data_IF_881229711190
#
_entry.id   IF_881229711190
#
_cell.length_a   1.000
_cell.length_b   1.000
_cell.length_c   1.000
_cell.angle_alpha   90.00
_cell.angle_beta   90.00
_cell.angle_gamma   90.00
#
_symmetry.space_group_name_H-M   'P 1'
#
loop_
_entity.id
_entity.type
_entity.pdbx_description
1 polymer ?
#
# COMPACT_ATOMS: atom_id res chain seq x y z
N UNK A 1 -43.25 10.30 -1.27
CA UNK A 1 -44.27 10.94 -1.17
C UNK A 1 -43.87 12.29 -2.11
N UNK A 2 -43.17 13.24 -1.27
CA UNK A 2 -42.46 14.58 -2.00
C UNK A 2 -42.03 14.24 -3.25
N UNK A 3 -41.42 13.10 -3.41
CA UNK A 3 -40.50 12.92 -5.06
C UNK A 3 -41.45 12.76 -6.49
N UNK A 4 -42.32 11.63 -5.54
CA UNK A 4 -43.96 11.38 -6.38
C UNK A 4 -44.53 12.87 -6.61
N UNK A 5 -44.78 13.40 -6.01
CA UNK A 5 -45.64 14.91 -6.09
C UNK A 5 -44.60 16.13 -6.80
N UNK A 6 -43.11 16.28 -6.17
CA UNK A 6 -41.95 16.94 -7.40
C UNK A 6 -42.27 16.37 -8.83
N UNK A 7 -42.24 14.94 -9.34
CA UNK A 7 -42.15 14.52 -10.22
C UNK A 7 -43.45 14.66 -11.22
N UNK A 8 -45.07 14.49 -10.11
CA UNK A 8 -46.01 15.25 -11.14
C UNK A 8 -46.33 16.42 -11.44
N UNK A 9 -45.55 16.96 -10.55
CA UNK A 9 -45.47 18.89 -10.64
C UNK A 9 -44.57 18.95 -11.91
N UNK A 10 -43.81 18.59 -11.92
CA UNK A 10 -42.84 18.73 -13.20
C UNK A 10 -43.33 18.22 -14.72
N UNK A 11 -43.75 17.42 -14.48
CA UNK A 11 -44.43 16.35 -15.85
C UNK A 11 -45.74 17.15 -15.90
N UNK A 12 -46.44 17.54 -15.19
CA UNK A 12 -47.78 18.78 -16.00
C UNK A 12 -46.94 20.21 -16.50
N UNK A 13 -45.91 20.39 -15.57
CA UNK A 13 -45.26 21.23 -16.20
C UNK A 13 -44.47 21.62 -17.87
N UNK A 14 -43.71 20.62 -17.97
CA UNK A 14 -43.61 20.23 -19.03
C UNK A 14 -44.15 19.89 -19.91
N UNK A 15 -45.63 19.26 -19.58
CA UNK A 15 -46.87 18.88 -20.75
C UNK A 15 -46.97 20.45 -21.28
N UNK A 16 -47.24 21.43 -20.50
CA UNK A 16 -47.93 22.67 -20.89
C UNK A 16 -47.08 23.74 -21.23
N UNK A 17 -45.48 23.05 -20.67
CA UNK A 17 -44.84 24.69 -21.31
C UNK A 17 -43.77 23.98 -22.59
N UNK A 18 -44.66 22.90 -23.09
CA UNK A 18 -43.94 22.56 -24.30
C UNK A 18 -44.31 23.84 -25.83
N UNK A 19 -45.54 24.03 -25.57
CA UNK A 19 -45.99 25.33 -26.60
C UNK A 19 -44.89 26.63 -26.01
N UNK A 20 -44.28 26.78 -25.11
CA UNK A 20 -43.59 27.98 -24.60
C UNK A 20 -42.21 27.60 -25.23
N UNK A 21 -41.44 26.18 -25.09
CA UNK A 21 -40.41 25.80 -25.39
C UNK A 21 -40.71 26.24 -26.90
N UNK A 22 -40.80 25.80 -27.83
CA UNK A 22 -41.02 25.94 -29.19
C UNK A 22 -40.19 27.63 -29.55
N UNK A 23 -40.67 28.67 -28.56
CA UNK A 23 -40.63 29.96 -29.15
C UNK A 23 -39.57 30.70 -28.05
N UNK A 24 -38.57 29.61 -27.70
CA UNK A 24 -36.99 30.06 -27.03
C UNK A 24 -35.84 29.78 -28.05
N UNK A 25 -35.34 31.28 -28.15
CA UNK A 25 -34.27 31.83 -28.78
C UNK A 25 -33.35 30.56 -28.64
N UNK A 26 -32.14 30.08 -29.35
CA UNK A 26 -31.52 28.77 -29.40
C UNK A 26 -30.39 29.47 -28.66
N UNK A 27 -30.13 31.10 -28.52
CA UNK A 27 -28.98 31.51 -27.72
C UNK A 27 -29.82 31.36 -26.19
N UNK A 28 -30.50 31.54 -25.72
CA UNK A 28 -30.81 31.10 -24.45
C UNK A 28 -30.82 29.86 -23.82
N UNK A 29 -30.79 28.89 -24.57
CA UNK A 29 -30.46 27.18 -24.41
C UNK A 29 -29.14 27.18 -24.50
N UNK A 30 -28.46 28.07 -25.22
CA UNK A 30 -26.80 27.88 -25.05
C UNK A 30 -25.95 28.66 -24.22
N UNK A 31 -26.85 29.60 -23.80
CA UNK A 31 -26.77 30.46 -22.28
C UNK A 31 -26.63 29.40 -20.84
N UNK A 32 -27.97 28.55 -20.69
CA UNK A 32 -28.22 27.82 -19.94
C UNK A 32 -27.03 26.83 -19.59
N UNK A 33 -26.34 25.90 -20.57
CA UNK A 33 -25.39 25.56 -21.11
C UNK A 33 -24.19 25.89 -20.28
N UNK A 34 -23.93 26.98 -20.90
CA UNK A 34 -22.89 28.01 -21.11
C UNK A 34 -22.59 27.96 -19.89
N UNK A 35 -23.44 28.73 -18.84
CA UNK A 35 -23.28 28.51 -17.36
C UNK A 35 -23.05 27.74 -16.43
N UNK A 36 -24.17 26.18 -16.53
CA UNK A 36 -23.40 24.48 -15.97
C UNK A 36 -22.18 24.33 -16.52
N UNK A 37 -21.39 24.47 -17.76
CA UNK A 37 -20.36 23.98 -18.14
C UNK A 37 -19.40 24.99 -16.79
N UNK A 38 -19.76 27.00 -17.05
CA UNK A 38 -18.73 27.95 -16.57
C UNK A 38 -19.08 27.17 -14.85
N UNK A 39 -19.73 26.79 -14.38
CA UNK A 39 -19.66 26.36 -12.99
C UNK A 39 -18.92 25.09 -12.56
N UNK A 40 -19.14 23.85 -13.66
CA UNK A 40 -17.86 22.69 -13.82
C UNK A 40 -16.38 23.44 -13.90
N UNK A 41 -16.45 23.89 -15.12
CA UNK A 41 -14.81 24.60 -14.83
C UNK A 41 -14.12 25.39 -13.56
N UNK A 42 -15.24 26.13 -13.12
CA UNK A 42 -14.88 26.84 -11.82
C UNK A 42 -14.32 26.10 -11.18
N UNK A 43 -14.98 24.59 -10.95
CA UNK A 43 -14.49 23.35 -10.22
C UNK A 43 -13.42 22.76 -10.28
N UNK A 44 -13.17 22.74 -11.83
CA UNK A 44 -12.38 22.45 -12.13
C UNK A 44 -10.72 22.65 -12.16
N UNK A 45 -10.76 24.14 -11.48
CA UNK A 45 -9.60 25.09 -10.96
C UNK A 45 -9.27 24.39 -9.63
N UNK A 46 -10.03 23.87 -8.32
CA UNK A 46 -9.55 23.31 -7.33
C UNK A 46 -9.63 22.01 -7.67
N UNK A 47 -9.32 21.29 -8.58
CA UNK A 47 -9.18 19.73 -8.98
C UNK A 47 -7.35 20.18 -9.40
N UNK A 48 -7.29 21.36 -9.97
CA UNK A 48 -5.57 21.55 -10.59
C UNK A 48 -4.87 21.73 -9.29
N UNK A 49 -5.32 22.30 -8.41
CA UNK A 49 -4.50 22.74 -7.24
C UNK A 49 -4.40 21.16 -6.28
N UNK A 50 -5.51 20.25 -6.25
CA UNK A 50 -5.06 18.96 -5.80
C UNK A 50 -4.16 17.73 -6.78
N UNK A 51 -3.89 18.18 -8.23
CA UNK A 51 -3.39 17.81 -8.95
C UNK A 51 -1.62 18.25 -8.34
N UNK A 52 -1.39 19.09 -7.75
CA UNK A 52 0.08 19.33 -7.32
C UNK A 52 0.78 18.43 -6.71
N UNK A 53 -0.61 17.96 -5.54
CA UNK A 53 0.01 16.77 -4.68
C UNK A 53 -0.18 15.50 -4.69
N UNK A 54 -0.99 15.03 -5.98
CA UNK A 54 -0.78 13.53 -5.73
C UNK A 54 -0.60 13.60 -7.70
N UNK A 55 0.66 13.42 -8.18
CA UNK A 55 0.84 13.25 -9.45
C UNK A 55 0.31 12.27 -10.14
N UNK A 56 -0.59 11.07 -9.40
CA UNK A 56 -0.76 10.14 -9.87
C UNK A 56 -2.21 9.77 -10.25
N UNK A 57 -3.12 10.75 -9.16
CA UNK A 57 -4.39 11.45 -9.95
C UNK A 57 -4.43 12.43 -10.64
N UNK A 58 -3.50 13.18 -10.82
CA UNK A 58 -3.48 14.25 -11.78
C UNK A 58 -3.13 13.40 -13.09
N UNK A 59 -2.52 12.24 -13.67
CA UNK A 59 -2.44 11.70 -14.81
C UNK A 59 -3.50 11.19 -15.15
N UNK A 60 -4.68 10.54 -14.04
CA UNK A 60 -5.80 9.96 -14.24
C UNK A 60 -6.91 10.92 -14.80
N UNK A 61 -7.05 12.20 -14.12
CA UNK A 61 -7.68 12.92 -14.33
C UNK A 61 -7.57 13.60 -15.28
N UNK A 62 -6.14 13.82 -16.27
CA UNK A 62 -5.92 14.27 -17.54
C UNK A 62 -6.06 13.66 -18.56
N UNK A 63 -5.96 12.13 -18.00
CA UNK A 63 -5.92 11.06 -19.52
C UNK A 63 -7.65 10.70 -19.69
N UNK A 64 -8.86 11.31 -18.73
CA UNK A 64 -10.09 10.86 -18.67
C UNK A 64 -10.36 12.57 -19.11
N UNK A 65 -9.84 13.69 -18.91
CA UNK A 65 -10.54 14.87 -19.67
C UNK A 65 -10.10 14.55 -21.16
N UNK A 66 -8.83 14.25 -21.68
CA UNK A 66 -8.75 13.59 -22.91
C UNK A 66 -9.27 12.83 -23.60
N UNK A 67 -9.44 11.93 -22.90
CA UNK A 67 -10.42 11.04 -23.63
C UNK A 67 -11.90 11.41 -23.78
N UNK A 68 -12.41 12.38 -23.18
CA UNK A 68 -13.42 12.86 -23.06
C UNK A 68 -13.59 14.10 -24.65
N UNK A 69 -12.69 14.61 -24.58
CA UNK A 69 -12.32 15.58 -25.23
C UNK A 69 -11.88 14.76 -26.80
N UNK A 70 -11.18 14.00 -27.10
CA UNK A 70 -10.62 13.25 -27.99
C UNK A 70 -11.93 12.66 -28.67
N UNK A 71 -12.23 11.46 -27.99
CA UNK A 71 -13.55 10.39 -28.70
C UNK A 71 -14.76 10.96 -29.15
N UNK A 72 -15.30 10.66 -30.27
CA UNK A 72 -16.76 11.46 -30.33
C UNK A 72 -17.80 11.01 -29.77
N UNK A 73 -17.72 10.01 -29.39
CA UNK A 73 -19.03 8.76 -28.28
C UNK A 73 -18.40 8.64 -26.60
N UNK A 74 -18.97 9.82 -26.21
CA UNK A 74 -19.08 9.56 -24.82
C UNK A 74 -19.09 8.28 -23.80
N UNK A 75 -19.74 7.42 -24.89
CA UNK A 75 -19.81 5.84 -24.00
C UNK A 75 -18.60 5.64 -24.00
N UNK A 76 -17.98 5.38 -25.16
CA UNK A 76 -16.34 5.23 -25.41
C UNK A 76 -15.58 5.56 -24.51
N UNK A 77 -15.74 6.89 -24.34
CA UNK A 77 -14.40 7.75 -23.94
C UNK A 77 -14.69 7.46 -21.76
N UNK A 78 -15.87 7.48 -21.94
CA UNK A 78 -16.05 7.03 -20.33
C UNK A 78 -15.67 5.54 -19.93
N UNK A 79 -15.32 4.64 -21.01
CA UNK A 79 -15.30 3.01 -20.63
C UNK A 79 -13.49 3.11 -20.70
N UNK A 80 -12.92 4.11 -21.75
CA UNK A 80 -11.21 3.96 -21.74
C UNK A 80 -11.11 4.93 -20.05
N UNK A 81 -11.89 5.85 -20.02
CA UNK A 81 -11.47 7.04 -18.82
C UNK A 81 -11.51 5.87 -17.43
N UNK A 82 -12.37 4.57 -17.42
CA UNK A 82 -12.39 3.91 -16.14
C UNK A 82 -11.40 2.96 -16.25
N UNK A 83 -11.27 2.02 -17.34
CA UNK A 83 -10.15 0.94 -17.56
C UNK A 83 -8.82 2.21 -17.06
N UNK A 84 -8.13 3.33 -17.64
CA UNK A 84 -7.41 3.81 -17.19
C UNK A 84 -7.23 4.51 -15.37
N UNK A 85 -8.36 4.09 -15.15
CA UNK A 85 -8.53 4.44 -13.50
C UNK A 85 -8.05 3.22 -13.13
N UNK A 86 -8.86 1.96 -13.16
CA UNK A 86 -9.03 0.98 -12.55
C UNK A 86 -7.00 0.21 -12.71
N UNK A 87 -6.79 0.52 -13.52
CA UNK A 87 -5.49 -0.27 -14.46
C UNK A 87 -4.04 0.49 -13.11
N UNK A 88 -4.59 2.17 -13.20
CA UNK A 88 -3.79 2.84 -12.29
C UNK A 88 -3.82 2.48 -10.65
N UNK A 89 -5.06 1.98 -10.38
CA UNK A 89 -5.50 1.46 -8.99
C UNK A 89 -4.31 0.24 -8.88
N UNK A 90 -4.40 -0.79 -9.96
CA UNK A 90 -3.82 -2.01 -9.84
C UNK A 90 -2.33 -2.00 -9.74
N UNK A 91 -1.87 -0.74 -10.69
CA UNK A 91 -0.52 -1.16 -10.66
C UNK A 91 0.20 0.24 -9.42
N UNK A 92 -0.74 0.71 -8.67
CA UNK A 92 -0.47 1.61 -7.54
C UNK A 92 -0.54 0.43 -5.76
N UNK A 93 -1.60 -0.67 -6.27
CA UNK A 93 -1.58 -1.39 -5.26
C UNK A 93 -0.34 -2.59 -5.78
N UNK A 94 0.18 -2.48 -6.57
CA UNK A 94 1.04 -3.50 -6.88
C UNK A 94 2.91 -3.35 -6.42
N UNK A 95 2.87 -1.69 -5.97
CA UNK A 95 4.30 -1.19 -5.12
C UNK A 95 4.03 -1.54 -4.12
N UNK A 96 4.69 -2.25 -3.01
CA UNK A 96 4.94 -2.73 -1.72
C UNK A 96 5.61 -1.51 -1.33
N UNK A 97 4.94 -1.16 -0.52
CA UNK A 97 5.73 0.18 0.88
C UNK A 97 6.27 -0.62 1.81
N UNK A 98 7.78 -0.77 2.07
CA UNK A 98 8.31 -1.50 2.95
C UNK A 98 9.25 0.01 3.98
N UNK A 99 9.11 -0.16 4.86
CA UNK A 99 9.51 0.58 5.91
C UNK A 99 10.84 0.27 6.82
N UNK A 100 12.11 0.66 6.80
CA UNK A 100 12.88 -0.09 7.99
C UNK A 100 12.49 1.12 9.54
N UNK A 101 12.48 -0.02 10.17
CA UNK A 101 12.14 0.80 11.31
C UNK A 101 13.45 0.47 12.34
N UNK A 102 14.02 1.58 13.10
CA UNK A 102 14.72 1.52 13.81
C UNK A 102 14.22 2.13 15.29
N UNK A 103 14.81 1.65 16.39
CA UNK A 103 14.48 1.92 17.55
C UNK A 103 14.95 3.84 18.27
N UNK A 104 14.11 4.01 18.32
CA UNK A 104 14.49 5.19 18.66
C UNK A 104 14.81 5.53 20.02
N UNK A 105 13.67 5.01 20.81
CA UNK A 105 13.46 4.95 22.66
C UNK A 105 13.34 4.02 23.31
N UNK A 106 13.12 3.70 24.56
CA UNK A 106 13.10 2.41 25.08
C UNK A 106 11.44 1.67 24.26
N UNK A 107 10.20 2.86 24.67
CA UNK A 107 8.82 2.20 23.69
C UNK A 107 8.84 3.03 22.17
N UNK A 108 9.59 3.60 21.65
CA UNK A 108 9.48 4.52 20.34
C UNK A 108 10.15 3.81 19.20
N UNK A 109 9.46 3.42 18.16
CA UNK A 109 10.20 2.73 17.11
C UNK A 109 9.76 3.89 15.63
N UNK A 110 10.60 4.43 15.31
CA UNK A 110 10.41 5.51 14.17
C UNK A 110 11.32 5.04 12.81
N UNK A 111 10.49 5.41 11.47
CA UNK A 111 11.06 5.25 10.77
C UNK A 111 12.43 5.89 10.12
N UNK A 112 13.52 5.55 9.71
CA UNK A 112 15.16 5.45 9.44
C UNK A 112 15.07 6.47 8.72
N UNK A 113 14.01 6.21 7.56
CA UNK A 113 13.76 7.25 5.98
C UNK A 113 13.85 8.63 6.66
N UNK A 114 13.14 9.05 7.77
CA UNK A 114 12.83 10.38 8.31
C UNK A 114 13.20 10.98 9.29
N UNK A 115 14.42 10.38 9.54
CA UNK A 115 15.76 10.80 10.51
C UNK A 115 16.43 9.85 10.34
N UNK A 116 17.63 10.90 9.72
CA UNK A 116 19.02 10.25 9.93
C UNK A 116 19.58 10.05 11.44
N UNK A 117 19.05 8.64 11.78
CA UNK A 117 19.39 7.90 13.21
C UNK A 117 20.50 7.25 12.91
N UNK A 118 21.24 7.36 13.61
CA UNK A 118 23.15 6.71 13.01
C UNK A 118 23.07 5.45 14.05
N UNK A 119 22.01 4.21 13.62
CA UNK A 119 21.40 3.05 14.69
C UNK A 119 21.57 2.41 13.38
N UNK A 120 22.61 2.29 12.26
CA UNK A 120 23.05 1.68 11.35
C UNK A 120 23.77 0.03 11.65
N UNK A 121 24.59 0.20 12.83
CA UNK A 121 24.78 -0.91 13.24
C UNK A 121 24.33 -2.16 14.69
N UNK A 122 23.15 -1.82 14.52
CA UNK A 122 22.47 -2.57 15.71
C UNK A 122 22.52 -3.94 15.22
N UNK A 123 22.78 -5.07 15.42
CA UNK A 123 22.34 -6.67 14.69
C UNK A 123 20.73 -7.05 15.03
N UNK A 124 20.22 -6.21 15.36
CA UNK A 124 18.31 -6.39 15.18
C UNK A 124 18.05 -5.24 14.44
N UNK A 125 17.67 -6.07 12.96
CA UNK A 125 16.92 -4.81 11.97
C UNK A 125 15.10 -5.40 11.93
N UNK A 126 14.67 -4.28 12.28
CA UNK A 126 12.75 -4.19 12.16
C UNK A 126 12.59 -3.81 10.54
N UNK A 127 11.86 -4.49 10.19
CA UNK A 127 11.39 -4.07 8.44
C UNK A 127 9.73 -4.11 9.17
N UNK A 128 9.28 -3.23 8.40
CA UNK A 128 7.86 -2.99 8.48
C UNK A 128 7.11 -2.74 7.41
N UNK A 129 6.38 -3.92 7.19
CA UNK A 129 5.23 -3.73 5.94
C UNK A 129 3.90 -3.18 5.91
N UNK A 130 3.90 -2.23 5.08
CA UNK A 130 2.58 -1.30 5.96
C UNK A 130 1.65 -1.44 4.26
N UNK A 131 2.02 -2.75 3.42
CA UNK A 131 1.40 -3.23 2.40
C UNK A 131 0.31 -4.33 1.88
N UNK A 132 -0.50 -4.22 1.57
CA UNK A 132 -1.39 -5.82 1.48
C UNK A 132 -0.49 -6.59 0.92
N UNK A 133 0.28 -7.89 1.10
CA UNK A 133 0.68 -9.13 0.71
C UNK A 133 -0.01 -10.21 -0.16
N UNK A 134 -0.06 -9.67 -1.39
CA UNK A 134 -0.48 -10.15 -2.53
C UNK A 134 -0.17 -10.86 -3.39
N UNK A 135 -0.20 -12.24 -3.99
CA UNK A 135 1.09 -12.76 -5.04
C UNK A 135 1.59 -12.00 -6.19
N UNK A 136 1.01 -11.00 -6.89
CA UNK A 136 1.76 -9.53 -7.21
C UNK A 136 2.74 -9.21 -6.69
N UNK A 137 2.66 -9.19 -5.27
CA UNK A 137 3.66 -7.98 -4.40
C UNK A 137 5.25 -8.96 -3.69
N UNK A 138 4.42 -9.99 -3.71
CA UNK A 138 5.87 -11.17 -3.02
C UNK A 138 6.86 -11.03 -3.34
N UNK A 139 7.46 -10.97 -4.75
CA UNK A 139 8.81 -11.00 -5.33
C UNK A 139 9.61 -9.95 -4.79
N UNK A 140 8.89 -8.63 -4.90
CA UNK A 140 9.18 -7.51 -4.53
C UNK A 140 9.27 -6.84 -2.85
N UNK A 141 8.61 -7.81 -2.16
CA UNK A 141 8.91 -7.91 -0.67
C UNK A 141 9.91 -8.89 0.23
N UNK A 142 9.99 -10.04 -1.12
CA UNK A 142 11.12 -10.50 -0.97
C UNK A 142 12.63 -10.25 -1.13
N UNK A 143 12.46 -9.37 -2.45
CA UNK A 143 13.89 -8.83 -2.78
C UNK A 143 14.33 -7.37 -1.85
N UNK A 144 13.08 -6.90 -1.06
CA UNK A 144 13.86 -5.79 -0.16
C UNK A 144 14.16 -6.65 1.09
N UNK A 145 13.52 -7.90 1.54
CA UNK A 145 13.88 -8.36 2.88
C UNK A 145 15.19 -9.64 2.45
N UNK A 146 15.40 -9.69 1.20
CA UNK A 146 16.91 -10.17 1.00
C UNK A 146 18.19 -8.98 0.66
N UNK A 147 17.35 -8.04 0.51
CA UNK A 147 18.42 -6.62 0.68
C UNK A 147 19.21 -6.14 2.10
N UNK A 148 18.26 -6.10 2.80
CA UNK A 148 18.19 -5.85 4.06
C UNK A 148 19.14 -6.98 4.74
N UNK A 149 18.66 -8.25 4.44
CA UNK A 149 19.18 -9.25 5.22
C UNK A 149 20.42 -9.14 4.74
N UNK A 150 21.23 -8.53 3.76
CA UNK A 150 22.59 -7.99 3.37
C UNK A 150 23.42 -7.27 3.45
N UNK A 151 22.43 -6.51 4.10
CA UNK A 151 22.92 -5.15 4.74
C UNK A 151 23.07 -4.93 6.63
N UNK A 152 22.67 -6.23 7.22
CA UNK A 152 22.67 -6.36 8.22
C UNK A 152 24.11 -6.96 8.16
N UNK A 153 25.25 -6.51 8.73
CA UNK A 153 26.27 -6.75 9.32
C UNK A 153 26.22 -7.65 10.63
N UNK A 154 26.79 -8.72 10.49
CA UNK A 154 26.65 -9.79 11.60
C UNK A 154 27.78 -9.02 12.79
N UNK A 155 26.79 -9.18 14.16
CA UNK A 155 27.44 -9.06 15.01
C UNK A 155 27.80 -10.22 16.16
N UNK A 156 28.89 -10.68 16.80
CA UNK A 156 29.23 -11.78 17.41
C UNK A 156 28.44 -11.70 18.57
N UNK A 157 28.01 -12.41 19.34
CA UNK A 157 27.79 -12.68 21.11
C UNK A 157 29.30 -13.15 21.52
N UNK A 158 30.07 -12.64 22.18
CA UNK A 158 30.70 -12.98 23.35
C UNK A 158 30.01 -14.13 24.28
N UNK A 159 31.17 -15.73 24.31
CA UNK A 159 29.98 -16.65 24.68
C UNK A 159 30.29 -17.18 26.01
N UNK A 160 29.06 -16.94 26.82
CA UNK A 160 29.30 -17.62 28.31
C UNK A 160 28.54 -18.93 27.74
N UNK A 161 30.33 -19.85 27.63
CA UNK A 161 29.41 -21.31 27.54
C UNK A 161 30.23 -21.49 29.55
N UNK A 162 29.88 -22.60 30.28
CA UNK A 162 30.70 -23.19 31.14
C UNK A 162 30.23 -23.05 32.56
N UNK A 163 29.61 -23.36 33.13
CA UNK A 163 29.85 -24.56 34.27
C UNK A 163 28.61 -24.64 35.27
N UNK A 164 27.92 -25.77 35.19
CA UNK A 164 27.79 -27.37 36.49
C UNK A 164 26.80 -28.06 36.25
N UNK A 165 27.85 -28.92 36.39
CA UNK A 165 26.99 -30.16 36.48
C UNK A 165 25.38 -30.42 37.62
N UNK A 166 24.29 -30.52 37.09
CA UNK A 166 23.27 -31.22 38.18
C UNK A 166 22.19 -31.60 37.45
N UNK A 167 22.17 -33.23 37.45
CA UNK A 167 20.54 -33.76 36.92
C UNK A 167 19.01 -32.89 37.57
N UNK A 168 18.33 -32.39 37.21
CA UNK A 168 16.94 -33.05 37.66
C UNK A 168 15.42 -32.30 36.19
N UNK A 169 14.99 -33.19 36.33
CA UNK A 169 13.53 -32.60 35.26
C UNK A 169 12.77 -32.12 36.30
N UNK A 170 12.35 -31.21 35.33
CA UNK A 170 10.73 -30.88 35.27
C UNK A 170 10.69 -29.50 34.26
N UNK A 171 9.39 -29.35 33.53
CA UNK A 171 8.88 -28.37 32.58
C UNK A 171 7.67 -27.04 33.55
N UNK A 172 8.24 -26.10 33.05
CA UNK A 172 7.20 -25.41 33.10
C UNK A 172 8.20 -23.82 33.42
N UNK A 173 7.44 -22.69 32.56
CA UNK A 173 6.27 -21.88 32.55
C UNK A 173 6.19 -21.10 31.19
N UNK A 174 5.27 -21.51 30.36
CA UNK A 174 4.29 -20.73 29.92
C UNK A 174 4.17 -19.62 30.66
N UNK A 175 4.52 -18.53 29.42
CA UNK A 175 3.92 -17.43 29.19
C UNK A 175 2.90 -17.36 28.17
N UNK A 176 1.25 -17.32 28.80
CA UNK A 176 0.29 -17.12 27.92
C UNK A 176 -0.05 -16.59 27.48
N UNK A 177 -0.94 -16.37 26.66
CA UNK A 177 -1.60 -15.89 25.36
C UNK A 177 -1.92 -13.66 26.35
N UNK A 178 -1.84 -13.18 25.00
CA UNK A 178 -2.91 -12.15 24.80
C UNK A 178 -3.09 -11.38 23.51
N UNK A 179 -4.43 -12.62 22.45
CA UNK A 179 -5.23 -11.78 22.48
C UNK A 179 -4.94 -11.91 20.41
N UNK A 180 -5.22 -12.29 19.54
CA UNK A 180 -5.85 -12.64 18.36
C UNK A 180 -5.03 -11.97 17.25
N UNK A 181 -4.85 -12.83 16.61
CA UNK A 181 -5.05 -12.52 15.15
C UNK A 181 -3.84 -11.88 14.48
N UNK A 182 -2.78 -12.40 14.59
CA UNK A 182 -1.42 -10.91 13.91
C UNK A 182 -0.47 -11.80 13.72
N UNK A 183 0.15 -12.29 12.37
CA UNK A 183 0.84 -13.16 12.32
C UNK A 183 2.57 -12.56 12.18
N UNK A 184 3.10 -12.36 13.48
CA UNK A 184 4.27 -11.54 13.41
C UNK A 184 5.48 -12.47 13.30
N UNK A 185 6.14 -13.10 11.75
CA UNK A 185 6.91 -14.03 11.47
C UNK A 185 8.43 -13.68 11.62
N UNK A 186 8.70 -14.12 12.75
CA UNK A 186 10.25 -14.06 12.96
C UNK A 186 11.09 -15.35 11.86
N UNK A 187 11.78 -14.59 10.79
CA UNK A 187 12.62 -15.57 10.50
C UNK A 187 14.14 -15.14 10.88
N UNK A 188 14.45 -16.65 11.03
CA UNK A 188 15.81 -16.58 11.64
C UNK A 188 16.84 -17.48 10.37
N UNK A 189 17.30 -16.50 9.94
CA UNK A 189 17.60 -17.19 8.41
C UNK A 189 19.17 -18.14 8.88
N UNK A 190 19.43 -19.01 8.79
CA UNK A 190 19.89 -19.94 9.25
C UNK A 190 20.65 -20.41 7.76
N UNK A 191 21.81 -19.12 7.75
CA UNK A 191 22.79 -20.00 6.35
C UNK A 191 23.81 -21.29 6.54
N UNK A 192 23.21 -22.59 5.84
CA UNK A 192 23.49 -23.59 5.90
C UNK A 192 23.60 -24.76 4.77
N UNK A 193 24.46 -24.33 3.98
CA UNK A 193 24.85 -25.58 3.11
C UNK A 193 26.67 -25.39 2.30
N UNK A 194 27.31 -25.76 3.11
CA UNK A 194 28.68 -25.83 3.15
C UNK A 194 28.48 -27.34 2.40
N UNK A 195 29.06 -26.86 1.22
CA UNK A 195 29.79 -28.38 0.36
C UNK A 195 30.93 -28.78 1.22
N UNK A 196 31.31 -30.62 1.18
CA UNK A 196 31.38 -31.68 2.70
C UNK A 196 32.94 -31.69 2.15
N UNK A 197 33.92 -30.63 1.72
CA UNK A 197 34.91 -30.80 1.21
C UNK A 197 36.19 -29.61 1.91
N UNK A 198 36.15 -28.58 2.87
CA UNK A 198 36.66 -27.65 3.04
C UNK A 198 36.42 -27.24 4.40
N UNK A 199 36.83 -28.02 5.71
CA UNK A 199 36.25 -27.73 6.66
C UNK A 199 37.95 -26.75 7.72
N UNK A 200 38.00 -25.62 7.72
CA UNK A 200 38.63 -24.50 8.13
C UNK A 200 38.01 -24.88 9.65
N UNK A 201 38.40 -24.91 10.61
CA UNK A 201 38.06 -24.88 11.99
C UNK A 201 37.81 -22.94 12.64
N UNK A 202 37.51 -22.10 12.06
CA UNK A 202 37.32 -20.90 12.15
C UNK A 202 36.02 -20.51 12.18
N UNK A 203 35.33 -20.60 11.34
CA UNK A 203 34.16 -19.97 11.30
C UNK A 203 33.17 -20.07 12.27
N UNK A 204 32.35 -19.56 13.25
CA UNK A 204 31.66 -19.68 13.97
C UNK A 204 30.22 -18.92 13.12
N UNK A 205 29.01 -19.56 13.72
CA UNK A 205 27.29 -19.17 12.96
C UNK A 205 27.68 -17.78 13.20
N UNK A 206 26.88 -16.44 12.18
CA UNK A 206 26.30 -15.66 12.25
C UNK A 206 25.38 -15.16 12.02
N UNK A 207 24.44 -15.34 13.72
CA UNK A 207 23.48 -14.92 13.28
C UNK A 207 23.01 -14.04 13.13
N UNK A 208 22.31 -13.47 11.66
CA UNK A 208 21.71 -12.37 11.40
C UNK A 208 20.19 -12.57 12.13
N UNK A 209 19.72 -11.39 12.77
CA UNK A 209 17.77 -11.63 13.20
C UNK A 209 17.02 -10.24 12.62
N UNK A 210 16.40 -10.35 11.63
CA UNK A 210 15.33 -9.67 10.90
C UNK A 210 13.86 -10.11 11.87
N UNK A 211 13.46 -8.95 12.59
CA UNK A 211 11.84 -8.73 12.81
C UNK A 211 11.28 -8.44 11.79
N UNK A 212 10.22 -9.01 10.97
CA UNK A 212 9.15 -8.33 10.68
C UNK A 212 7.75 -7.97 11.43
N UNK A 213 7.50 -6.68 11.36
CA UNK A 213 6.43 -6.01 11.56
C UNK A 213 5.16 -6.00 10.69
N UNK A 214 4.50 -6.64 10.06
CA UNK A 214 3.18 -6.71 9.63
C UNK A 214 2.01 -6.29 10.43
N UNK A 215 2.03 -5.44 11.33
CA UNK A 215 1.03 -4.64 11.72
C UNK A 215 0.16 -3.58 11.19
N UNK A 216 0.99 -3.11 9.61
CA UNK A 216 0.28 -2.19 8.60
C UNK A 216 -0.07 -2.91 7.47
N UNK A 217 -0.07 -4.76 7.63
CA UNK A 217 -0.66 -5.40 6.39
C UNK A 217 -1.84 -5.73 6.54
N UNK A 218 -2.72 -5.07 5.50
CA UNK A 218 -3.97 -5.08 5.88
C UNK A 218 -4.65 -6.22 5.18
N UNK A 219 -4.21 -7.12 4.31
CA UNK A 219 -4.56 -8.57 3.33
C UNK A 219 -3.71 -9.45 3.35
N UNK A 220 -3.64 -10.51 3.87
CA UNK A 220 -2.56 -11.32 2.87
C UNK A 220 -3.32 -12.84 2.47
N UNK A 221 -2.71 -12.93 1.08
CA UNK A 221 -2.77 -14.05 0.54
C UNK A 221 -2.32 -14.96 0.64
N UNK A 222 -2.79 -16.41 0.53
CA UNK A 222 -2.53 -17.68 0.62
C UNK A 222 -1.22 -17.61 0.30
N UNK A 223 -1.34 -17.44 -1.51
CA UNK A 223 -0.33 -17.66 -2.39
C UNK A 223 0.71 -16.93 -1.95
N UNK A 224 0.66 -15.79 -1.22
CA UNK A 224 1.87 -15.01 -0.91
C UNK A 224 2.49 -15.44 -0.03
N UNK A 225 1.88 -15.87 0.81
CA UNK A 225 2.60 -16.75 2.00
C UNK A 225 3.03 -18.05 1.87
N UNK A 226 2.62 -18.49 0.97
CA UNK A 226 3.69 -19.46 0.47
C UNK A 226 4.72 -19.34 -0.46
N UNK A 227 4.67 -18.41 -1.44
CA UNK A 227 6.48 -17.66 -2.00
C UNK A 227 6.88 -17.70 -1.04
N UNK A 228 7.00 -16.57 0.30
CA UNK A 228 8.12 -16.41 1.22
C UNK A 228 8.26 -17.30 1.81
N UNK A 229 7.77 -18.40 2.00
CA UNK A 229 8.17 -19.76 2.96
C UNK A 229 9.13 -20.35 2.13
N UNK A 230 9.17 -20.12 0.87
CA UNK A 230 10.23 -20.73 0.02
C UNK A 230 11.66 -19.52 0.28
#
# INVERSE_FOLDING_TARGET
>A
ISNLLSALWMAITLYFARSIFGLIPSSVVAAMILSAVCDVCLNLQHLRVLCSSYICDAVIFVSALLSALFIPNLCHAFLVAVTISLLSIVIRTQRPKCEIVVRATENCYIEENRYECEGLDAPLRILRITSPLIFANCEAVREEISKQAAAVKGLFETGIESRTPSMRSQPLMAVNECVSGRASLIIITHDSDPDPLQMNPSDSPTFKCIVLDCSGVAYVDPEAVKMLSQ
#
